data_IF_350044295790
#
_entry.id   IF_350044295790
#
_cell.length_a   1.000
_cell.length_b   1.000
_cell.length_c   1.000
_cell.angle_alpha   90.00
_cell.angle_beta   90.00
_cell.angle_gamma   90.00
#
_symmetry.space_group_name_H-M   'P 1'
#
loop_
_entity.id
_entity.type
_entity.pdbx_description
1 polymer ?
#
# COMPACT_ATOMS: atom_id res chain seq x y z
N UNK A 1 -20.62 12.80 18.40
CA UNK A 1 -20.86 11.65 19.54
C UNK A 1 -19.30 10.87 18.48
N UNK A 2 -19.15 9.68 16.99
CA UNK A 2 -18.67 9.96 16.71
C UNK A 2 -16.97 9.77 17.17
N UNK A 3 -16.46 11.31 16.89
CA UNK A 3 -15.49 11.71 17.84
C UNK A 3 -15.17 11.53 18.77
N UNK A 4 -16.00 11.03 19.99
CA UNK A 4 -15.68 11.01 21.42
C UNK A 4 -15.09 9.28 21.61
N UNK A 5 -16.32 8.56 20.85
CA UNK A 5 -15.81 6.71 20.67
C UNK A 5 -14.66 6.87 20.01
N UNK A 6 -14.20 7.52 19.00
CA UNK A 6 -13.00 7.49 18.46
C UNK A 6 -11.98 7.47 19.57
N UNK A 7 -11.93 8.89 20.15
CA UNK A 7 -10.96 9.31 21.40
C UNK A 7 -11.00 8.12 22.58
N UNK A 8 -12.19 7.54 22.77
CA UNK A 8 -12.38 6.59 24.08
C UNK A 8 -11.55 5.38 23.66
N UNK A 9 -11.46 5.03 22.20
CA UNK A 9 -10.52 3.85 21.89
C UNK A 9 -9.12 3.94 21.90
N UNK A 10 -8.55 5.46 21.30
CA UNK A 10 -7.13 5.85 21.93
C UNK A 10 -6.80 5.81 23.35
N UNK A 11 -7.59 6.25 23.86
CA UNK A 11 -7.49 5.91 25.29
C UNK A 11 -7.35 4.94 25.87
N UNK A 12 -7.89 4.07 25.16
CA UNK A 12 -7.90 2.85 25.95
C UNK A 12 -6.67 2.06 25.17
N UNK A 13 -6.54 2.34 24.00
CA UNK A 13 -5.50 1.64 23.55
C UNK A 13 -4.21 2.29 24.12
N UNK A 14 -3.93 3.47 24.28
CA UNK A 14 -2.59 3.80 25.14
C UNK A 14 -2.89 3.81 26.49
N UNK A 15 -3.80 3.08 26.98
CA UNK A 15 -3.74 2.39 28.86
C UNK A 15 -3.32 1.15 28.60
N UNK A 16 -3.56 0.15 27.73
CA UNK A 16 -3.24 -1.11 27.70
C UNK A 16 -1.45 -0.87 26.93
N UNK A 17 -0.92 0.27 26.15
CA UNK A 17 0.57 -0.07 25.85
C UNK A 17 1.13 0.26 27.16
N UNK A 18 0.54 1.10 28.08
CA UNK A 18 1.31 0.93 29.25
C UNK A 18 1.50 0.32 30.31
N UNK A 19 0.15 -0.87 29.92
CA UNK A 19 0.43 -1.85 30.75
C UNK A 19 1.18 -3.38 30.39
N UNK A 20 2.11 -3.00 28.95
CA UNK A 20 2.96 -3.93 28.47
C UNK A 20 4.68 -3.62 29.51
N UNK A 21 4.65 -4.70 30.06
CA UNK A 21 5.81 -4.56 30.87
C UNK A 21 7.23 -5.06 29.80
N UNK A 22 8.17 -4.58 29.49
CA UNK A 22 8.96 -5.24 28.89
C UNK A 22 9.96 -3.74 28.25
N UNK A 23 11.39 -4.14 27.66
CA UNK A 23 12.57 -2.88 26.94
C UNK A 23 12.18 -3.30 26.07
N UNK A 24 11.80 -2.41 25.37
CA UNK A 24 11.42 -2.15 24.10
C UNK A 24 12.55 -1.12 23.44
N UNK A 25 13.32 -0.53 24.28
CA UNK A 25 13.98 0.42 23.78
C UNK A 25 14.77 -0.59 22.56
N UNK A 26 15.31 0.08 21.24
CA UNK A 26 16.07 -0.30 20.65
C UNK A 26 17.69 -1.27 21.01
N UNK A 27 17.18 -2.71 20.43
CA UNK A 27 18.92 -2.37 21.09
C UNK A 27 19.82 -1.57 20.22
N UNK A 28 20.80 -1.11 21.24
CA UNK A 28 21.49 -0.21 20.97
C UNK A 28 22.32 -0.43 20.54
N UNK A 29 22.83 0.59 19.64
CA UNK A 29 24.20 0.65 18.77
C UNK A 29 25.50 0.30 19.88
N UNK A 30 26.13 -0.33 19.40
CA UNK A 30 27.58 -0.58 20.61
C UNK A 30 27.74 0.81 21.19
N UNK A 31 27.94 1.27 22.44
CA UNK A 31 28.55 2.60 22.97
C UNK A 31 28.96 2.86 22.05
N UNK A 32 30.11 2.62 21.21
CA UNK A 32 31.14 3.28 20.69
C UNK A 32 31.09 3.40 19.03
N UNK A 33 29.53 3.15 18.97
CA UNK A 33 29.49 3.67 17.48
C UNK A 33 29.27 5.25 17.27
N UNK A 34 29.41 5.30 16.50
CA UNK A 34 29.78 7.01 16.20
C UNK A 34 28.24 7.45 15.45
N UNK A 35 27.67 8.86 16.25
CA UNK A 35 26.49 9.27 16.00
C UNK A 35 26.59 9.65 14.34
N UNK A 36 25.20 8.91 13.61
CA UNK A 36 25.09 9.04 12.38
C UNK A 36 24.05 10.31 12.52
N UNK A 37 24.33 11.10 11.24
CA UNK A 37 23.55 11.98 10.89
C UNK A 37 21.69 11.31 10.80
N UNK A 38 20.93 12.40 10.81
CA UNK A 38 19.61 11.70 10.22
C UNK A 38 19.62 11.97 8.46
N UNK A 39 20.70 12.73 8.19
CA UNK A 39 20.92 13.00 6.54
C UNK A 39 21.51 11.59 6.46
N UNK A 40 22.23 10.75 6.51
CA UNK A 40 22.96 9.34 6.44
C UNK A 40 22.39 8.27 6.70
N UNK A 41 21.76 8.13 7.79
CA UNK A 41 20.43 7.19 7.75
C UNK A 41 19.66 7.38 7.04
N UNK A 42 19.01 8.44 6.28
CA UNK A 42 18.39 8.57 5.22
C UNK A 42 18.38 8.23 4.20
N UNK A 43 20.26 8.96 3.46
CA UNK A 43 21.21 7.98 2.50
C UNK A 43 21.30 7.04 2.50
N UNK A 44 21.48 5.86 3.48
CA UNK A 44 21.71 4.65 3.55
C UNK A 44 20.10 3.84 3.58
N UNK A 45 19.35 4.28 3.74
CA UNK A 45 17.93 3.98 3.44
C UNK A 45 17.80 4.08 1.98
N UNK A 46 17.89 4.92 1.83
CA UNK A 46 17.11 5.37 0.22
C UNK A 46 18.49 4.53 -1.14
N UNK A 47 19.55 4.37 -0.09
CA UNK A 47 20.94 4.12 -1.15
C UNK A 47 20.36 2.42 -1.22
N UNK A 48 19.84 1.36 0.10
CA UNK A 48 19.51 0.34 0.09
C UNK A 48 18.57 -0.04 -0.82
N UNK A 49 17.40 0.69 -0.43
CA UNK A 49 16.50 0.55 -1.21
C UNK A 49 16.82 0.74 -2.65
N UNK A 50 17.42 1.43 -3.69
CA UNK A 50 17.58 1.59 -4.78
C UNK A 50 18.42 0.24 -5.53
N UNK A 51 19.24 -0.17 -4.48
CA UNK A 51 20.19 -1.02 -4.90
C UNK A 51 19.28 -2.20 -4.82
N UNK A 52 18.15 -2.64 -3.68
CA UNK A 52 17.36 -3.95 -3.99
C UNK A 52 16.21 -4.16 -4.92
N UNK A 53 16.39 -5.14 -5.99
CA UNK A 53 15.38 -4.61 -7.01
C UNK A 53 14.25 -4.85 -6.63
N UNK A 54 13.61 -6.04 -5.99
CA UNK A 54 12.35 -6.61 -5.33
C UNK A 54 11.87 -5.28 -4.92
N UNK A 55 12.58 -4.97 -3.36
CA UNK A 55 12.12 -3.26 -2.22
C UNK A 55 11.72 -2.50 -3.28
N UNK A 56 12.53 -2.07 -4.48
CA UNK A 56 12.78 -1.03 -5.21
C UNK A 56 10.96 -1.33 -6.16
N UNK A 57 10.73 -2.17 -6.80
CA UNK A 57 9.89 -2.41 -7.12
C UNK A 57 8.26 -2.04 -6.24
N UNK A 58 9.00 -2.94 -5.30
CA UNK A 58 7.50 -3.19 -4.79
C UNK A 58 7.11 -1.39 -4.28
N UNK A 59 8.18 -0.65 -4.17
CA UNK A 59 7.78 0.91 -3.18
C UNK A 59 7.60 1.70 -4.63
N UNK A 60 7.80 1.32 -5.96
CA UNK A 60 7.29 2.09 -6.91
C UNK A 60 5.79 1.73 -7.01
N UNK A 61 5.58 0.24 -6.77
CA UNK A 61 4.04 -0.11 -6.84
C UNK A 61 2.85 0.41 -5.99
N UNK A 62 3.72 0.60 -4.54
CA UNK A 62 3.02 0.93 -3.92
C UNK A 62 3.17 2.53 -3.98
N UNK A 63 3.64 3.41 -4.71
CA UNK A 63 3.88 4.80 -4.72
C UNK A 63 2.39 4.77 -6.08
N UNK A 64 2.75 4.24 -7.00
CA UNK A 64 1.62 4.20 -8.13
C UNK A 64 0.68 3.50 -7.74
N UNK A 65 0.19 2.46 -6.77
CA UNK A 65 -1.13 2.30 -6.33
C UNK A 65 -1.95 3.49 -5.55
N UNK A 66 -1.08 3.68 -4.94
CA UNK A 66 -1.65 5.03 -3.93
C UNK A 66 -2.02 6.39 -4.64
N UNK A 67 -0.85 6.65 -5.53
CA UNK A 67 -1.29 7.85 -6.29
C UNK A 67 -2.80 8.04 -7.17
N UNK A 68 -2.72 6.34 -7.77
CA UNK A 68 -3.56 6.63 -8.95
C UNK A 68 -5.16 6.07 -7.63
N UNK A 69 -4.55 5.23 -6.75
CA UNK A 69 -5.97 5.44 -5.46
C UNK A 69 -6.53 6.83 -5.41
N UNK A 70 -5.70 8.07 -4.86
CA UNK A 70 -5.98 9.23 -4.65
C UNK A 70 -6.48 9.82 -5.68
N UNK A 71 -6.17 9.43 -7.06
CA UNK A 71 -6.36 10.62 -8.31
C UNK A 71 -7.83 10.08 -8.47
N UNK A 72 -8.07 8.96 -8.35
CA UNK A 72 -10.00 8.60 -8.38
C UNK A 72 -10.66 9.24 -7.49
N UNK A 73 -10.21 8.88 -5.83
CA UNK A 73 -11.28 9.22 -5.07
C UNK A 73 -11.13 10.81 -4.40
N UNK A 74 -10.15 11.84 -5.15
CA UNK A 74 -10.20 13.31 -4.78
C UNK A 74 -11.67 13.58 -4.83
N UNK A 75 -12.39 13.02 -6.33
CA UNK A 75 -13.86 13.44 -6.49
C UNK A 75 -15.06 12.47 -6.02
N UNK A 76 -14.59 11.95 -5.42
CA UNK A 76 -15.36 10.52 -4.67
C UNK A 76 -17.01 11.36 -4.24
N UNK A 77 -16.86 12.06 -3.49
CA UNK A 77 -18.16 12.99 -3.05
C UNK A 77 -18.90 13.81 -3.79
N UNK A 78 -18.11 14.04 -4.83
CA UNK A 78 -19.29 14.76 -5.97
C UNK A 78 -19.33 13.46 -7.02
N UNK A 79 -18.66 12.78 -7.11
CA UNK A 79 -19.06 11.36 -8.37
C UNK A 79 -20.58 11.06 -7.38
N UNK A 80 -20.42 10.70 -6.19
CA UNK A 80 -21.47 9.73 -5.31
C UNK A 80 -23.23 11.12 -5.38
N UNK A 81 -22.71 11.54 -5.26
CA UNK A 81 -23.75 12.98 -5.70
C UNK A 81 -24.57 13.40 -6.60
N UNK A 82 -23.54 13.55 -7.71
CA UNK A 82 -23.61 13.70 -9.26
C UNK A 82 -24.30 12.61 -10.44
N UNK A 83 -23.79 11.53 -10.12
CA UNK A 83 -23.44 10.29 -11.04
C UNK A 83 -24.54 9.43 -10.33
N UNK A 84 -23.91 8.83 -8.63
CA UNK A 84 -25.24 8.17 -8.58
C UNK A 84 -25.93 8.62 -7.65
N UNK A 85 -26.44 9.72 -7.42
CA UNK A 85 -27.75 10.48 -6.51
C UNK A 85 -27.60 10.25 -5.19
N UNK A 86 -26.42 10.28 -4.43
CA UNK A 86 -25.97 9.47 -3.44
C UNK A 86 -26.29 10.59 -2.34
N UNK A 87 -27.33 10.75 -1.45
CA UNK A 87 -27.56 11.63 -0.21
C UNK A 87 -25.89 11.51 0.52
N UNK A 88 -25.37 11.89 1.85
CA UNK A 88 -24.76 11.76 2.66
C UNK A 88 -24.40 10.73 3.38
N UNK A 89 -25.36 10.54 3.44
CA UNK A 89 -25.66 9.03 4.49
C UNK A 89 -25.55 7.51 3.23
N UNK A 90 -25.96 7.57 1.98
CA UNK A 90 -25.71 6.64 0.96
C UNK A 90 -23.98 6.68 0.87
N UNK A 91 -23.14 7.79 0.55
CA UNK A 91 -22.15 8.13 0.49
C UNK A 91 -21.06 7.13 1.24
N UNK A 92 -21.67 7.82 2.87
CA UNK A 92 -21.24 6.91 4.22
C UNK A 92 -21.29 5.48 4.23
N UNK A 93 -22.21 4.95 3.47
CA UNK A 93 -22.44 3.34 3.43
C UNK A 93 -21.49 3.24 2.53
N UNK A 94 -21.19 3.66 1.66
CA UNK A 94 -19.89 3.15 0.63
C UNK A 94 -18.73 2.94 1.73
N UNK A 95 -18.57 3.38 2.56
CA UNK A 95 -17.49 3.31 3.84
C UNK A 95 -17.37 1.84 4.54
N UNK A 96 -18.65 1.26 4.76
CA UNK A 96 -18.96 0.07 5.04
C UNK A 96 -18.45 -0.71 4.22
N UNK A 97 -19.19 -0.65 2.55
CA UNK A 97 -18.42 -1.63 2.01
C UNK A 97 -16.88 -2.01 1.90
N UNK A 98 -15.95 -0.74 2.28
CA UNK A 98 -14.56 -0.94 2.20
C UNK A 98 -14.01 -1.60 3.86
N UNK A 99 -15.30 -1.53 4.51
CA UNK A 99 -14.76 -2.02 5.54
C UNK A 99 -14.75 -3.36 5.87
N UNK A 100 -16.63 -3.97 4.92
CA UNK A 100 -16.14 -5.22 4.98
C UNK A 100 -15.38 -6.22 4.10
N UNK A 101 -14.82 -5.38 3.02
CA UNK A 101 -13.84 -6.28 2.10
C UNK A 101 -12.42 -5.96 3.14
N UNK A 102 -12.30 -5.25 3.93
CA UNK A 102 -10.91 -5.08 4.67
C UNK A 102 -11.27 -6.32 6.03
N UNK A 103 -11.77 -6.34 6.30
CA UNK A 103 -12.13 -7.62 7.22
C UNK A 103 -12.33 -8.67 6.49
N UNK A 104 -12.51 -8.85 5.59
CA UNK A 104 -13.06 -10.31 4.20
C UNK A 104 -11.05 -10.71 3.99
N UNK A 105 -10.62 -9.73 3.72
CA UNK A 105 -9.27 -9.67 3.47
C UNK A 105 -8.09 -9.98 4.73
N UNK A 106 -8.47 -9.38 6.19
CA UNK A 106 -7.86 -9.62 6.60
C UNK A 106 -7.83 -10.95 7.44
N UNK A 107 -9.12 -11.68 7.33
CA UNK A 107 -9.39 -13.08 7.92
C UNK A 107 -8.57 -13.90 6.79
N UNK A 108 -8.67 -13.98 5.47
CA UNK A 108 -8.34 -14.40 3.73
C UNK A 108 -7.14 -14.55 3.47
N UNK A 109 -6.40 -13.27 3.74
CA UNK A 109 -5.13 -12.51 2.43
C UNK A 109 -4.00 -13.88 3.06
N UNK A 110 -3.80 -14.61 4.01
CA UNK A 110 -2.59 -15.49 4.50
C UNK A 110 -3.12 -16.93 3.11
N UNK A 111 -4.74 -17.40 3.23
CA UNK A 111 -4.95 -18.72 2.47
C UNK A 111 -4.67 -17.71 0.91
N UNK A 112 -4.96 -16.60 0.89
CA UNK A 112 -4.91 -16.17 -0.87
C UNK A 112 -3.68 -16.26 -1.18
N UNK A 113 -2.41 -15.47 -0.48
CA UNK A 113 -1.17 -15.73 -0.57
C UNK A 113 -0.68 -17.07 -0.68
N UNK A 114 -1.07 -18.10 0.27
CA UNK A 114 -0.22 -19.63 0.14
C UNK A 114 -0.98 -20.45 -0.86
N UNK A 115 -2.35 -19.68 -1.70
CA UNK A 115 -2.87 -21.22 -2.85
C UNK A 115 -2.59 -20.29 -4.07
N UNK A 116 -2.23 -19.07 -4.33
CA UNK A 116 -1.82 -18.18 -5.66
C UNK A 116 -0.49 -18.05 -5.78
N UNK A 117 0.22 -17.97 -5.00
CA UNK A 117 1.44 -17.43 -4.57
C UNK A 117 1.69 -16.08 -4.36
N UNK A 118 3.13 -15.63 -3.99
CA UNK A 118 2.92 -14.19 -3.39
C UNK A 118 2.79 -13.32 -4.86
N UNK A 119 3.25 -13.55 -5.65
CA UNK A 119 3.42 -12.81 -7.15
C UNK A 119 2.23 -12.44 -7.89
N UNK A 120 1.36 -13.63 -7.93
CA UNK A 120 0.38 -13.78 -8.49
C UNK A 120 -0.73 -13.10 -7.57
N UNK A 121 -1.05 -13.14 -6.15
CA UNK A 121 -1.38 -12.16 -5.46
C UNK A 121 -1.24 -10.60 -5.58
N UNK A 122 0.01 -10.20 -6.17
CA UNK A 122 0.20 -9.05 -6.28
C UNK A 122 -0.40 -8.27 -7.49
N UNK A 123 -0.18 -9.06 -8.16
CA UNK A 123 -0.58 -9.35 -9.59
C UNK A 123 -2.35 -8.98 -9.30
N UNK A 124 -2.89 -10.20 -8.87
CA UNK A 124 -4.50 -10.43 -8.58
C UNK A 124 -5.11 -8.58 -8.06
N UNK A 125 -3.78 -7.78 -6.79
CA UNK A 125 -4.25 -6.91 -6.72
C UNK A 125 -4.60 -5.93 -8.10
N UNK A 126 -3.32 -5.80 -8.82
CA UNK A 126 -3.34 -4.53 -9.30
C UNK A 126 -4.34 -4.81 -10.92
N UNK A 127 -4.23 -6.06 -10.48
CA UNK A 127 -5.51 -6.07 -11.92
C UNK A 127 -6.73 -5.98 -11.35
N UNK A 128 -7.18 -5.99 -10.28
CA UNK A 128 -8.63 -5.42 -9.31
C UNK A 128 -8.64 -3.91 -9.42
N UNK A 129 -7.32 -3.23 -9.60
CA UNK A 129 -7.08 -2.10 -9.21
C UNK A 129 -7.27 -1.41 -10.45
N UNK A 130 -7.30 -2.25 -11.83
CA UNK A 130 -7.54 -1.36 -13.41
C UNK A 130 -9.03 -1.80 -13.62
N UNK A 131 -9.60 -3.02 -12.93
CA UNK A 131 -11.26 -3.55 -13.27
C UNK A 131 -11.75 -2.46 -13.00
N UNK A 132 -11.62 -2.49 -11.45
CA UNK A 132 -12.59 -1.40 -10.21
C UNK A 132 -13.13 -0.39 -11.17
N UNK A 133 -12.27 0.14 -10.99
CA UNK A 133 -12.16 1.74 -11.82
C UNK A 133 -12.83 1.68 -13.14
N UNK A 134 -12.23 1.09 -14.06
CA UNK A 134 -12.66 1.50 -15.46
C UNK A 134 -14.33 0.82 -15.40
N UNK A 135 -14.63 -0.18 -14.03
CA UNK A 135 -16.17 -0.49 -14.10
C UNK A 135 -16.95 0.76 -13.82
N UNK A 136 -16.35 1.32 -12.21
CA UNK A 136 -17.17 2.45 -11.96
C UNK A 136 -17.60 3.23 -12.87
N UNK A 137 -15.89 3.99 -13.64
CA UNK A 137 -16.84 5.17 -14.48
C UNK A 137 -17.41 4.69 -15.70
N UNK A 138 -17.44 3.40 -16.25
CA UNK A 138 -18.41 2.95 -17.44
C UNK A 138 -19.56 2.79 -17.01
N UNK A 139 -19.44 1.90 -16.07
CA UNK A 139 -21.32 1.29 -15.26
C UNK A 139 -21.73 2.34 -14.09
N UNK A 140 -21.82 3.35 -14.05
CA UNK A 140 -21.84 3.71 -11.92
C UNK A 140 -23.29 2.90 -11.96
N UNK A 141 -23.26 2.32 -11.01
CA UNK A 141 -24.67 1.92 -10.08
C UNK A 141 -24.13 2.13 -8.78
N UNK A 142 -25.22 2.06 -7.82
CA UNK A 142 -24.80 2.03 -6.50
C UNK A 142 -24.26 0.30 -5.86
N UNK A 143 -25.57 -0.45 -6.65
CA UNK A 143 -24.68 -1.67 -6.21
C UNK A 143 -23.21 -2.30 -6.83
N UNK A 144 -23.32 -1.72 -7.50
CA UNK A 144 -21.44 -2.11 -8.32
C UNK A 144 -20.47 -1.37 -7.63
N UNK A 145 -20.67 -0.31 -7.45
CA UNK A 145 -19.82 0.64 -6.58
C UNK A 145 -19.91 0.48 -5.59
N UNK A 146 -21.07 -0.46 -4.41
CA UNK A 146 -20.76 -1.19 -3.35
C UNK A 146 -19.75 -2.02 -3.30
N UNK A 147 -20.14 -2.82 -4.15
CA UNK A 147 -19.10 -4.39 -4.85
C UNK A 147 -17.72 -4.32 -4.98
N UNK A 148 -17.62 -3.22 -5.78
CA UNK A 148 -16.16 -3.08 -6.67
C UNK A 148 -15.38 -2.17 -4.77
N UNK A 149 -16.06 -1.51 -3.78
CA UNK A 149 -15.30 -1.21 -2.46
C UNK A 149 -14.91 -1.96 -2.53
N UNK A 150 -16.13 -3.37 -1.95
CA UNK A 150 -15.87 -4.39 -0.96
C UNK A 150 -14.31 -5.11 -1.54
N UNK A 151 -14.31 -5.28 -2.90
CA UNK A 151 -13.65 -6.24 -3.83
C UNK A 151 -12.17 -5.35 -3.50
N UNK A 152 -11.98 -4.23 -3.65
CA UNK A 152 -10.63 -3.65 -4.26
C UNK A 152 -10.25 -3.15 -2.47
N UNK A 153 -10.89 -3.25 -1.42
CA UNK A 153 -10.83 -3.49 0.20
C UNK A 153 -10.05 -4.66 0.09
N UNK A 154 -10.85 -5.58 0.02
CA UNK A 154 -10.03 -6.68 0.20
C UNK A 154 -8.83 -7.00 -0.53
N UNK A 155 -8.62 -6.76 -1.62
CA UNK A 155 -7.49 -6.75 -2.86
C UNK A 155 -6.42 -6.14 -1.63
N UNK A 156 -6.30 -4.95 -1.62
CA UNK A 156 -5.87 -3.59 -0.74
C UNK A 156 -5.23 -4.29 0.76
N UNK A 157 -5.94 -5.00 1.56
CA UNK A 157 -5.16 -5.57 2.52
C UNK A 157 -4.51 -6.87 2.15
N UNK A 158 -4.86 -8.10 1.06
CA UNK A 158 -4.04 -8.92 0.68
C UNK A 158 -2.19 -8.30 0.35
N UNK A 159 -2.00 -7.51 -0.43
CA UNK A 159 -1.48 -6.48 -0.86
C UNK A 159 -0.35 -5.97 0.19
N UNK A 160 -0.98 -5.77 1.50
CA UNK A 160 -0.48 -5.07 2.75
C UNK A 160 0.29 -5.96 3.26
N UNK A 161 -0.53 -7.51 3.86
CA UNK A 161 -0.23 -8.85 4.31
C UNK A 161 1.26 -9.19 3.48
N UNK A 162 0.88 -9.60 2.24
CA UNK A 162 2.53 -9.81 1.29
C UNK A 162 3.52 -8.59 1.72
N UNK A 163 3.44 -7.54 0.96
CA UNK A 163 4.38 -6.87 1.10
C UNK A 163 4.89 -6.27 2.44
N UNK A 164 4.44 -6.43 3.56
CA UNK A 164 5.06 -6.55 4.96
C UNK A 164 5.48 -7.43 5.11
N UNK A 165 5.26 -8.41 4.75
CA UNK A 165 5.79 -10.02 4.84
C UNK A 165 7.14 -9.80 4.83
N UNK A 166 6.72 -9.54 3.25
CA UNK A 166 8.82 -9.28 2.15
C UNK A 166 9.55 -8.27 2.95
N UNK A 167 9.09 -7.78 3.39
CA UNK A 167 9.99 -6.28 3.46
C UNK A 167 10.62 -7.03 5.50
N UNK A 168 9.66 -7.66 5.94
CA UNK A 168 10.70 -8.12 7.32
C UNK A 168 11.15 -9.23 7.42
N UNK A 169 10.92 -9.52 5.99
CA UNK A 169 12.19 -11.35 5.91
C UNK A 169 13.32 -10.31 5.17
N UNK A 170 13.28 -9.73 3.85
CA UNK A 170 14.39 -9.25 3.13
C UNK A 170 15.38 -7.89 4.04
N UNK A 171 14.64 -7.05 4.43
CA UNK A 171 15.52 -6.07 4.85
C UNK A 171 15.82 -6.42 6.21
N UNK A 172 17.51 -6.47 6.32
CA UNK A 172 18.13 -6.62 7.65
C UNK A 172 17.61 -5.66 8.61
N UNK A 173 17.08 -6.40 9.68
CA UNK A 173 16.97 -5.27 11.07
C UNK A 173 17.46 -4.31 11.23
N UNK A 174 18.73 -4.30 11.58
CA UNK A 174 19.51 -2.86 11.56
C UNK A 174 19.05 -1.94 10.50
N UNK A 175 18.67 -1.85 8.93
CA UNK A 175 18.32 -1.39 8.10
C UNK A 175 16.68 -1.02 8.36
N UNK A 176 15.82 -1.73 9.04
CA UNK A 176 14.41 -2.09 8.78
C UNK A 176 14.05 -0.89 9.19
N UNK A 177 14.03 -0.22 9.91
CA UNK A 177 13.46 1.31 9.77
C UNK A 177 13.50 2.57 9.47
N UNK A 178 15.02 2.27 8.78
CA UNK A 178 15.56 3.25 7.40
C UNK A 178 14.79 2.96 6.33
N UNK A 179 15.06 2.01 6.37
CA UNK A 179 13.99 1.87 4.24
C UNK A 179 12.86 1.69 4.74
N UNK A 180 12.16 1.26 5.85
CA UNK A 180 11.04 0.96 5.78
C UNK A 180 10.19 2.75 5.82
N UNK A 181 10.78 3.82 6.40
CA UNK A 181 11.02 5.14 6.40
C UNK A 181 10.83 5.77 5.09
N UNK A 182 11.78 5.31 4.37
CA UNK A 182 11.47 5.80 2.83
C UNK A 182 10.72 4.99 1.87
N UNK A 183 10.62 3.54 2.09
CA UNK A 183 9.48 2.65 1.46
C UNK A 183 8.24 4.04 2.00
N UNK A 184 7.70 4.03 2.87
CA UNK A 184 6.51 4.59 3.17
C UNK A 184 6.13 6.18 2.94
N UNK A 185 6.98 7.00 2.79
CA UNK A 185 7.26 8.01 2.06
C UNK A 185 7.18 8.40 0.40
N UNK A 186 7.62 7.20 -0.40
CA UNK A 186 7.71 7.36 -1.72
C UNK A 186 5.79 6.86 -1.50
N UNK A 187 5.45 5.42 -0.51
CA UNK A 187 4.09 5.19 -0.62
C UNK A 187 3.26 6.36 -0.65
N UNK A 188 3.24 7.13 0.50
CA UNK A 188 2.28 7.91 0.95
C UNK A 188 2.53 9.36 0.36
N UNK A 189 3.69 9.49 -0.16
CA UNK A 189 3.66 11.08 -0.84
C UNK A 189 3.55 11.24 -2.10
N UNK A 190 2.93 10.14 -2.30
CA UNK A 190 2.19 9.97 -3.95
C UNK A 190 0.67 10.56 -3.33
N UNK A 191 -0.01 10.19 -2.53
CA UNK A 191 -1.33 10.72 -2.49
C UNK A 191 -1.47 11.77 -2.68
N UNK A 192 -0.82 12.98 -2.02
CA UNK A 192 -1.38 14.56 -2.27
C UNK A 192 -1.29 14.74 -3.56
N UNK A 193 -0.16 14.13 -4.36
CA UNK A 193 0.08 14.41 -6.01
C UNK A 193 -0.82 13.76 -6.74
N UNK A 194 -1.82 12.58 -6.55
CA UNK A 194 -2.71 11.45 -7.24
C UNK A 194 -4.02 12.86 -6.80
N UNK A 195 -4.01 13.12 -5.59
CA UNK A 195 -5.98 13.96 -5.60
C UNK A 195 -5.47 15.01 -6.02
N UNK A 196 -4.56 15.72 -6.23
CA UNK A 196 -4.25 17.31 -7.03
C UNK A 196 -4.25 16.77 -8.59
N UNK A 197 -3.67 15.61 -8.85
CA UNK A 197 -3.63 15.17 -10.29
C UNK A 197 -5.32 14.71 -10.81
N UNK A 198 -6.01 14.47 -10.04
CA UNK A 198 -7.60 14.17 -9.77
C UNK A 198 -8.23 15.25 -9.84
N UNK A 199 -7.82 16.11 -9.41
CA UNK A 199 -8.79 17.20 -9.12
C UNK A 199 -8.69 18.43 -10.44
N UNK A 200 -7.74 18.64 -10.56
CA UNK A 200 -6.95 19.28 -11.68
C UNK A 200 -7.61 18.65 -13.16
N UNK A 201 -7.66 17.39 -13.26
CA UNK A 201 -8.41 16.72 -14.44
C UNK A 201 -9.33 16.99 -14.58
N UNK A 202 -10.20 16.58 -13.38
CA UNK A 202 -11.93 17.09 -13.29
C UNK A 202 -12.55 18.26 -13.95
N UNK A 203 -11.68 19.31 -13.59
CA UNK A 203 -11.69 20.91 -14.08
C UNK A 203 -11.16 20.81 -15.18
N UNK A 204 -10.00 20.43 -15.68
CA UNK A 204 -9.71 20.92 -16.93
C UNK A 204 -10.93 19.99 -17.92
N UNK A 205 -11.26 18.47 -18.16
CA UNK A 205 -12.02 18.03 -18.74
C UNK A 205 -13.48 18.59 -18.67
N UNK A 206 -14.15 19.38 -17.42
CA UNK A 206 -15.47 19.84 -17.20
C UNK A 206 -15.45 21.37 -17.84
N UNK A 207 -14.17 22.29 -18.73
CA UNK A 207 -13.87 23.42 -18.94
C UNK A 207 -14.58 22.96 -20.76
N UNK A 208 -14.42 21.73 -21.48
CA UNK A 208 -14.74 21.34 -22.52
C UNK A 208 -15.14 20.10 -22.83
N UNK A 209 -15.72 19.51 -21.32
CA UNK A 209 -16.37 18.00 -21.86
C UNK A 209 -17.93 18.58 -21.16
N UNK A 210 -18.67 17.16 -20.53
CA UNK A 210 -19.83 17.07 -19.64
C UNK A 210 -19.51 17.20 -18.34
N UNK A 211 -20.45 17.92 -17.65
CA UNK A 211 -19.71 17.24 -15.78
C UNK A 211 -19.56 15.84 -15.87
N UNK A 212 -20.64 15.51 -15.92
CA UNK A 212 -20.32 14.04 -16.01
C UNK A 212 -19.62 13.05 -16.57
N UNK A 213 -19.38 13.35 -17.46
CA UNK A 213 -17.52 12.79 -18.26
C UNK A 213 -16.51 13.78 -17.12
N UNK A 214 -16.48 14.67 -17.16
CA UNK A 214 -15.45 15.34 -16.70
C UNK A 214 -15.55 14.19 -14.97
N UNK A 215 -16.41 13.70 -14.13
CA UNK A 215 -16.34 13.39 -13.10
C UNK A 215 -15.91 11.92 -13.32
N UNK A 216 -16.37 11.19 -14.46
CA UNK A 216 -15.90 9.83 -14.90
C UNK A 216 -14.34 9.39 -15.30
N UNK A 217 -13.92 10.58 -15.98
CA UNK A 217 -12.28 10.41 -16.30
C UNK A 217 -11.57 9.95 -15.73
N UNK A 218 -11.44 11.05 -14.02
CA UNK A 218 -10.09 9.92 -13.32
C UNK A 218 -10.65 8.60 -13.35
N UNK A 219 -11.29 7.87 -13.06
CA UNK A 219 -11.85 6.50 -13.10
C UNK A 219 -10.95 5.91 -14.30
N UNK A 220 -11.32 6.31 -15.38
CA UNK A 220 -10.92 5.33 -16.53
C UNK A 220 -9.49 6.08 -16.92
N UNK A 221 -8.41 6.91 -16.48
CA UNK A 221 -6.99 7.35 -16.36
C UNK A 221 -6.89 6.04 -15.22
N UNK A 222 -6.99 6.18 -13.99
CA UNK A 222 -6.43 4.98 -13.14
C UNK A 222 -6.77 4.03 -13.99
N UNK A 223 -7.74 3.18 -14.15
CA UNK A 223 -7.48 2.16 -14.76
C UNK A 223 -6.64 1.78 -15.95
N UNK A 224 -6.43 2.75 -16.54
CA UNK A 224 -5.12 2.55 -17.99
C UNK A 224 -3.79 2.58 -17.26
N UNK A 225 -3.91 3.54 -16.18
CA UNK A 225 -2.94 3.61 -15.66
C UNK A 225 -2.17 2.10 -14.80
N UNK A 226 -3.07 1.70 -14.31
CA UNK A 226 -3.04 -0.17 -13.44
C UNK A 226 -2.56 -1.05 -14.74
N UNK A 227 -3.06 -0.87 -15.78
CA UNK A 227 -2.81 -1.79 -16.65
C UNK A 227 -1.17 -1.38 -17.01
N UNK A 228 -0.59 -0.38 -17.17
CA UNK A 228 0.67 0.32 -17.07
C UNK A 228 1.76 -0.64 -15.99
N UNK A 229 0.96 0.15 -14.72
CA UNK A 229 1.29 -1.13 -13.96
C UNK A 229 1.33 -2.16 -13.79
N UNK A 230 0.61 -3.07 -14.21
CA UNK A 230 0.48 -4.29 -14.06
C UNK A 230 2.09 -4.44 -14.98
N UNK A 231 2.10 -4.19 -16.31
CA UNK A 231 3.13 -4.53 -17.66
C UNK A 231 4.28 -4.22 -16.87
N UNK A 232 4.83 -3.24 -15.65
CA UNK A 232 5.97 -3.38 -14.91
C UNK A 232 6.05 -4.09 -14.15
N UNK A 233 4.89 -3.87 -13.34
CA UNK A 233 4.71 -4.99 -12.50
C UNK A 233 5.14 -7.01 -13.01
N UNK A 234 4.52 -7.22 -13.84
CA UNK A 234 4.63 -8.41 -14.49
C UNK A 234 6.59 -9.46 -14.21
N UNK A 235 7.40 -8.39 -14.92
CA UNK A 235 8.71 -9.56 -14.59
C UNK A 235 9.32 -9.10 -13.73
N UNK A 236 8.78 -8.34 -12.44
CA UNK A 236 9.19 -8.06 -11.56
C UNK A 236 9.13 -7.92 -9.67
N UNK A 237 7.60 -8.56 -10.37
CA UNK A 237 7.38 -8.80 -8.91
C UNK A 237 6.19 -10.39 -8.96
N UNK A 238 7.15 -11.83 -9.74
CA UNK A 238 6.27 -12.54 -9.99
C UNK A 238 7.23 -13.54 -9.27
N UNK A 239 6.50 -14.63 -8.88
CA UNK A 239 7.14 -15.51 -7.63
C UNK A 239 8.50 -16.34 -7.53
N UNK A 240 8.55 -16.24 -8.66
CA UNK A 240 10.38 -16.68 -8.96
C UNK A 240 10.99 -15.31 -8.64
N UNK A 241 10.62 -14.54 -9.20
CA UNK A 241 11.61 -13.18 -8.57
C UNK A 241 11.36 -13.12 -6.80
N UNK A 242 10.22 -13.14 -6.06
CA UNK A 242 10.00 -13.55 -5.17
C UNK A 242 11.10 -14.23 -3.92
N UNK A 243 10.84 -15.70 -5.01
CA UNK A 243 11.74 -16.71 -4.00
C UNK A 243 12.94 -16.74 -4.23
N UNK A 244 13.15 -15.93 -5.58
CA UNK A 244 14.93 -16.26 -5.49
C UNK A 244 15.39 -14.88 -4.65
N UNK A 245 14.35 -13.67 -4.33
CA UNK A 245 15.31 -12.94 -3.55
C UNK A 245 15.31 -13.77 -2.43
N UNK A 246 14.72 -14.18 -1.54
CA UNK A 246 14.24 -15.24 -0.60
C UNK A 246 16.09 -15.80 -0.23
N UNK A 247 15.39 -16.71 -1.02
CA UNK A 247 16.64 -17.82 -0.93
C UNK A 247 17.88 -16.87 -1.42
N UNK A 248 18.49 -15.73 -2.04
CA UNK A 248 19.86 -15.30 -2.20
C UNK A 248 19.74 -14.45 -0.35
N UNK A 249 18.73 -14.16 -0.26
CA UNK A 249 18.79 -13.63 1.72
C UNK A 249 19.12 -14.76 2.33
N UNK A 250 18.43 -15.74 2.08
CA UNK A 250 19.03 -16.90 3.43
C UNK A 250 20.40 -17.10 3.35
N UNK A 251 20.91 -17.21 1.60
CA UNK A 251 21.87 -17.64 1.87
C UNK A 251 23.00 -16.98 2.70
N UNK A 252 23.23 -15.34 2.22
CA UNK A 252 24.06 -14.56 2.75
C UNK A 252 24.25 -14.01 4.48
N UNK A 253 22.59 -14.82 4.76
CA UNK A 253 22.53 -14.96 6.50
C UNK A 253 23.28 -16.21 7.16
N UNK A 254 23.51 -17.51 6.79
CA UNK A 254 23.93 -18.55 6.64
C UNK A 254 25.65 -18.27 6.55
N UNK A 255 25.75 -17.59 5.68
CA UNK A 255 27.39 -16.95 5.18
C UNK A 255 28.00 -16.50 6.01
N UNK A 256 27.38 -15.22 6.54
CA UNK A 256 27.97 -14.57 7.69
C UNK A 256 27.53 -15.33 9.37
N UNK A 257 26.60 -16.50 9.34
CA UNK A 257 26.68 -17.06 11.05
C UNK A 257 27.89 -18.19 10.55
N UNK A 258 28.29 -18.50 9.40
CA UNK A 258 29.48 -19.29 9.54
C UNK A 258 30.69 -18.98 9.76
N UNK A 259 31.02 -17.74 9.17
CA UNK A 259 32.16 -16.92 9.38
C UNK A 259 32.04 -16.07 10.59
N UNK A 260 31.11 -16.05 11.47
CA UNK A 260 31.10 -15.40 13.46
C UNK A 260 31.54 -16.90 13.86
N UNK A 261 31.42 -18.10 13.74
CA UNK A 261 31.54 -19.46 13.85
C UNK A 261 33.08 -19.60 13.76
N UNK A 262 33.57 -19.31 12.71
CA UNK A 262 35.22 -19.61 12.94
C UNK A 262 36.17 -18.87 12.93
N UNK A 263 35.74 -17.67 13.63
CA UNK A 263 36.73 -16.38 14.36
C UNK A 263 37.22 -17.30 15.72
N UNK A 264 38.22 -17.97 16.05
CA UNK A 264 38.39 -18.42 17.62
C UNK A 264 38.81 -16.85 18.64
N UNK A 265 37.78 -16.38 19.36
CA UNK A 265 38.16 -16.16 20.17
C UNK A 265 39.42 -15.98 21.44
#
# INVERSE_FOLDING_TARGET
>A
MPFFVDAGTFAVAAGLLFLIAGDFAPKGKPADAPPTSFRDDLREGVRWLWRHQLIKSLAIALGALNGLFALQHANDVLFAQEILDLSAAGFGALSIAAAIGGVLGSVVAHRVSDRLGPGNSLFATIIVSAIAPALIGALPSVPLVFSMFIVSSFFAVVWNVITVALRQTLIPDHLLGRVNSVYRFFGWGMIPIGSLVGGVLVVVVDSFASRDTALRVPFGVSAVAHILLLAYALPRLNTSEIDAAKEAHAAAAQESADVEVDEPG
#
